data_IF_298033365692
#
_entry.id   IF_298033365692
#
_cell.length_a   1.000
_cell.length_b   1.000
_cell.length_c   1.000
_cell.angle_alpha   90.00
_cell.angle_beta   90.00
_cell.angle_gamma   90.00
#
_symmetry.space_group_name_H-M   'P 1'
#
loop_
_entity.id
_entity.type
_entity.pdbx_description
1 polymer ?
#
# COMPACT_ATOMS: atom_id res chain seq x y z
N UNK A 1 -19.19 2.56 21.07
CA UNK A 1 -18.07 2.15 19.40
C UNK A 1 -17.72 1.30 19.30
N UNK A 2 -17.73 0.27 18.60
CA UNK A 2 -16.94 -0.94 18.52
C UNK A 2 -15.52 -0.40 18.15
N UNK A 3 -14.86 -0.93 18.86
CA UNK A 3 -12.94 -0.87 19.25
C UNK A 3 -12.11 -1.67 18.03
N UNK A 4 -11.19 -1.03 17.11
CA UNK A 4 -11.20 -1.93 15.93
C UNK A 4 -9.80 -2.70 16.55
N UNK A 5 -9.29 -3.12 16.45
CA UNK A 5 -7.51 -3.94 16.58
C UNK A 5 -7.31 -4.68 15.51
N UNK A 6 -5.84 -4.62 15.43
CA UNK A 6 -5.17 -5.20 14.53
C UNK A 6 -4.25 -6.48 15.04
N UNK A 7 -4.70 -7.55 14.13
CA UNK A 7 -4.18 -8.76 14.75
C UNK A 7 -3.57 -9.89 13.70
N UNK A 8 -3.39 -9.29 12.72
CA UNK A 8 -2.49 -9.80 11.42
C UNK A 8 -1.85 -8.89 10.66
N UNK A 9 -0.47 -8.89 10.07
CA UNK A 9 0.37 -8.41 9.04
C UNK A 9 1.27 -9.24 8.43
N UNK A 10 0.89 -8.62 6.99
CA UNK A 10 1.41 -9.69 6.38
C UNK A 10 1.93 -8.28 5.17
N UNK A 11 3.44 -8.59 4.95
CA UNK A 11 4.35 -7.47 3.93
C UNK A 11 5.05 -8.63 3.14
N UNK A 12 4.89 -7.85 1.66
CA UNK A 12 6.21 -8.14 0.65
C UNK A 12 6.39 -7.08 0.01
N UNK A 13 8.09 -6.66 0.78
CA UNK A 13 8.44 -5.53 0.34
C UNK A 13 10.07 -5.44 0.15
N UNK A 14 10.34 -4.69 -0.82
CA UNK A 14 12.28 -4.89 -1.08
C UNK A 14 13.22 -4.70 0.09
N UNK A 15 12.65 -4.76 1.37
CA UNK A 15 13.23 -5.01 2.64
C UNK A 15 12.95 -6.40 3.35
N UNK A 16 12.17 -6.81 2.68
CA UNK A 16 11.98 -8.46 3.32
C UNK A 16 10.29 -8.46 3.70
N UNK A 17 9.69 -9.79 4.30
CA UNK A 17 8.45 -9.56 4.44
C UNK A 17 8.08 -9.88 6.19
N UNK A 18 9.15 -9.65 7.14
CA UNK A 18 8.99 -9.78 8.41
C UNK A 18 8.97 -8.59 8.80
N UNK A 19 7.65 -7.96 9.60
CA UNK A 19 8.16 -6.66 10.07
C UNK A 19 8.69 -6.05 10.90
N UNK A 20 9.01 -6.84 11.67
CA UNK A 20 10.00 -6.62 12.37
C UNK A 20 11.77 -6.37 11.62
N UNK A 21 11.89 -7.22 11.20
CA UNK A 21 13.05 -6.93 9.77
C UNK A 21 13.11 -5.75 9.74
N UNK A 22 11.88 -5.69 8.96
CA UNK A 22 12.37 -4.30 8.09
C UNK A 22 12.30 -3.06 9.20
N UNK A 23 11.46 -3.24 10.44
CA UNK A 23 12.12 -2.08 10.80
C UNK A 23 13.24 -1.96 11.70
N UNK A 24 13.87 -3.33 11.79
CA UNK A 24 15.69 -3.19 12.08
C UNK A 24 16.31 -2.92 10.98
N UNK A 25 15.91 -3.14 9.70
CA UNK A 25 16.66 -2.74 9.08
C UNK A 25 16.67 -0.99 8.15
N UNK A 26 15.30 -0.63 9.05
CA UNK A 26 15.20 0.92 8.58
C UNK A 26 16.05 1.49 9.88
N UNK A 27 16.00 1.15 11.44
CA UNK A 27 16.72 1.40 12.30
C UNK A 27 18.53 1.70 11.64
N UNK A 28 18.61 0.75 11.14
CA UNK A 28 20.21 0.86 10.25
C UNK A 28 20.20 1.51 9.26
N UNK A 29 19.59 2.31 8.88
CA UNK A 29 18.89 3.33 7.53
C UNK A 29 19.21 2.34 5.86
N UNK A 30 19.53 0.98 6.18
CA UNK A 30 19.63 0.24 5.12
C UNK A 30 18.29 0.84 3.94
N UNK A 31 18.82 0.53 2.55
CA UNK A 31 18.02 1.27 1.54
C UNK A 31 17.82 0.27 0.41
N UNK A 32 16.67 -0.35 0.18
CA UNK A 32 16.73 -1.14 -0.87
C UNK A 32 16.65 -0.42 -2.15
N UNK A 33 17.40 0.76 -2.67
CA UNK A 33 16.92 1.72 -3.88
C UNK A 33 18.51 1.34 -4.31
N UNK A 34 18.41 1.13 -5.66
CA UNK A 34 19.08 0.53 -6.61
C UNK A 34 19.00 1.21 -7.73
N UNK A 35 20.21 0.95 -8.96
CA UNK A 35 19.96 1.46 -10.20
C UNK A 35 18.92 0.36 -11.40
N UNK A 36 17.83 0.76 -11.94
CA UNK A 36 17.06 0.31 -12.57
C UNK A 36 18.04 -0.87 -13.85
N UNK A 37 17.70 -1.69 -14.12
CA UNK A 37 18.08 -2.80 -15.23
C UNK A 37 18.04 -2.44 -16.48
N UNK A 38 16.95 -1.76 -16.55
CA UNK A 38 16.71 -0.82 -18.29
C UNK A 38 17.30 0.43 -17.74
N UNK A 39 17.44 1.02 -19.05
CA UNK A 39 18.00 2.43 -19.27
C UNK A 39 17.39 3.51 -18.58
N UNK A 40 18.24 4.41 -18.02
CA UNK A 40 17.40 5.95 -17.38
C UNK A 40 17.83 6.47 -17.93
N UNK A 41 18.93 7.02 -18.84
CA UNK A 41 19.51 8.08 -19.20
C UNK A 41 18.28 9.29 -19.68
N UNK A 42 17.06 8.83 -19.61
CA UNK A 42 15.85 9.51 -20.12
C UNK A 42 15.43 10.72 -18.80
N UNK A 43 15.80 9.58 -17.25
CA UNK A 43 14.38 9.88 -16.97
C UNK A 43 15.27 10.40 -15.61
N UNK A 44 14.67 11.68 -15.08
CA UNK A 44 15.42 12.47 -13.90
C UNK A 44 15.66 11.54 -12.62
N UNK A 45 14.71 10.44 -12.13
CA UNK A 45 14.90 9.46 -11.47
C UNK A 45 16.09 8.62 -11.95
N UNK A 46 16.93 8.43 -11.25
CA UNK A 46 18.28 6.96 -11.53
C UNK A 46 17.89 5.71 -10.93
N UNK A 47 17.14 5.62 -10.10
CA UNK A 47 16.64 4.90 -9.07
C UNK A 47 15.54 3.90 -8.97
N UNK A 48 15.44 2.56 -8.60
CA UNK A 48 14.28 1.70 -8.18
C UNK A 48 14.43 1.09 -7.14
N UNK A 49 13.07 0.83 -6.35
CA UNK A 49 13.18 -0.24 -5.72
C UNK A 49 12.72 -1.57 -5.65
N UNK A 50 13.01 -2.53 -6.53
CA UNK A 50 12.66 -4.16 -6.60
C UNK A 50 12.87 -4.65 -5.54
N UNK A 51 11.43 -5.79 -5.28
CA UNK A 51 12.17 -6.78 -4.34
C UNK A 51 12.89 -7.90 -5.28
N UNK A 52 13.89 -8.38 -4.45
CA UNK A 52 14.87 -9.62 -4.87
C UNK A 52 13.94 -10.61 -4.99
N UNK A 53 14.44 -11.59 -6.08
CA UNK A 53 14.14 -13.44 -6.11
C UNK A 53 12.56 -13.27 -5.89
N UNK A 54 11.73 -12.54 -5.78
CA UNK A 54 10.24 -12.80 -5.32
C UNK A 54 9.52 -13.77 -6.28
N UNK A 55 9.51 -15.00 -5.43
CA UNK A 55 8.64 -16.11 -6.01
C UNK A 55 7.45 -16.87 -5.31
N UNK A 56 6.18 -16.53 -5.57
CA UNK A 56 5.11 -17.13 -5.43
C UNK A 56 4.73 -18.31 -5.29
N UNK A 57 5.47 -18.94 -5.64
CA UNK A 57 5.31 -20.75 -5.44
C UNK A 57 5.85 -20.99 -4.27
N UNK A 58 6.47 -20.60 -3.71
CA UNK A 58 7.37 -20.84 -2.28
C UNK A 58 6.02 -20.71 -1.18
N UNK A 59 5.40 -20.32 -2.03
CA UNK A 59 3.89 -20.32 -0.57
C UNK A 59 2.55 -20.82 -0.84
N UNK A 60 2.77 -21.30 -2.01
CA UNK A 60 1.26 -22.22 -2.66
C UNK A 60 1.85 -23.40 -3.36
N UNK A 61 1.21 -24.42 -3.01
CA UNK A 61 1.30 -25.37 -3.70
C UNK A 61 0.61 -26.10 -5.00
N UNK A 62 -0.32 -25.21 -5.44
CA UNK A 62 -1.63 -25.17 -6.50
C UNK A 62 -0.64 -23.73 -7.38
N UNK A 63 0.05 -24.28 -8.18
CA UNK A 63 0.42 -22.58 -9.16
C UNK A 63 -0.45 -22.25 -10.27
N UNK A 64 -1.35 -23.26 -10.71
CA UNK A 64 -1.64 -22.92 -11.95
C UNK A 64 -2.72 -21.88 -12.17
N UNK A 65 -2.69 -21.28 -10.69
CA UNK A 65 -3.99 -20.01 -10.66
C UNK A 65 -2.61 -18.53 -10.74
N UNK A 66 -1.35 -18.79 -9.83
CA UNK A 66 -0.59 -17.81 -10.01
C UNK A 66 -0.30 -17.63 -11.29
N UNK A 67 0.01 -18.62 -12.58
CA UNK A 67 0.44 -18.50 -13.99
C UNK A 67 -0.80 -17.27 -14.55
N UNK A 68 -1.61 -16.72 -14.02
CA UNK A 68 -2.89 -15.92 -14.90
C UNK A 68 -2.58 -14.87 -14.37
N UNK A 69 -1.85 -14.87 -12.79
CA UNK A 69 -1.49 -13.88 -12.36
C UNK A 69 -0.34 -12.53 -12.86
N UNK A 70 -0.22 -11.74 -12.64
CA UNK A 70 0.91 -10.34 -13.01
C UNK A 70 1.33 -10.52 -11.49
N UNK A 71 2.37 -9.92 -11.24
CA UNK A 71 3.63 -9.42 -10.25
C UNK A 71 2.79 -8.64 -9.04
N UNK A 72 1.59 -7.89 -9.24
CA UNK A 72 1.17 -7.59 -8.48
C UNK A 72 0.20 -8.17 -7.65
N UNK A 73 -0.79 -8.80 -8.54
CA UNK A 73 -1.81 -9.99 -8.06
C UNK A 73 -1.04 -10.66 -7.08
N UNK A 74 0.39 -11.40 -7.63
CA UNK A 74 1.25 -12.45 -6.94
C UNK A 74 1.72 -12.16 -5.40
N UNK A 75 2.29 -10.67 -5.25
CA UNK A 75 2.51 -9.93 -4.01
C UNK A 75 1.23 -9.69 -3.48
N UNK A 76 0.16 -9.86 -3.44
CA UNK A 76 -1.25 -9.35 -3.01
C UNK A 76 -1.65 -10.54 -2.71
N UNK A 77 -1.68 -11.35 -3.03
CA UNK A 77 -2.53 -12.76 -2.79
C UNK A 77 -0.92 -13.58 -1.41
N UNK A 78 -0.24 -13.22 -1.82
CA UNK A 78 1.46 -13.38 -0.88
C UNK A 78 0.77 -12.62 0.78
N UNK A 79 0.78 -11.40 0.29
CA UNK A 79 1.00 -10.51 1.44
C UNK A 79 0.00 -11.40 2.37
N UNK A 80 -1.56 -10.86 1.77
CA UNK A 80 -2.60 -11.63 2.51
C UNK A 80 -2.32 -12.75 3.18
N UNK A 81 -1.80 -13.70 2.31
CA UNK A 81 -1.87 -14.79 3.18
C UNK A 81 -0.69 -14.95 4.09
N UNK A 82 0.26 -14.23 4.65
CA UNK A 82 1.01 -13.99 5.28
C UNK A 82 0.33 -13.78 6.60
N UNK A 83 -0.59 -11.99 6.15
CA UNK A 83 -1.67 -11.45 7.25
C UNK A 83 -2.47 -12.66 7.70
N UNK A 84 -3.42 -13.13 6.93
CA UNK A 84 -4.45 -14.15 7.26
C UNK A 84 -3.37 -15.11 8.58
N UNK A 85 -2.51 -16.08 8.38
CA UNK A 85 -1.48 -16.52 8.84
C UNK A 85 -0.94 -16.22 10.19
N UNK A 86 -0.67 -14.98 10.29
CA UNK A 86 -0.08 -14.06 11.69
C UNK A 86 -1.33 -13.88 12.48
N UNK A 87 -2.51 -13.45 11.98
CA UNK A 87 -3.87 -13.49 12.69
C UNK A 87 -4.43 -14.71 13.33
N UNK A 88 -3.50 -15.94 12.47
CA UNK A 88 -4.25 -17.05 13.08
C UNK A 88 -5.40 -17.43 12.51
N UNK A 89 -5.75 -16.70 11.70
CA UNK A 89 -7.56 -17.07 10.46
C UNK A 89 -7.54 -18.19 10.35
N UNK A 90 -9.15 -18.59 9.89
CA UNK A 90 -9.06 -20.07 9.45
C UNK A 90 -10.53 -20.06 8.22
N UNK A 91 -10.33 -18.97 7.18
CA UNK A 91 -11.69 -18.88 6.85
C UNK A 91 -12.94 -19.75 7.01
N UNK A 92 -13.63 -19.62 7.07
CA UNK A 92 -15.28 -20.82 7.40
C UNK A 92 -14.92 -21.63 9.00
N UNK A 93 -13.84 -21.64 9.49
CA UNK A 93 -13.47 -21.70 10.98
C UNK A 93 -14.10 -20.92 12.19
N UNK A 94 -12.55 -20.01 11.81
CA UNK A 94 -12.65 -18.68 12.91
C UNK A 94 -14.16 -17.92 12.43
N UNK A 95 -14.57 -17.55 11.29
CA UNK A 95 -15.45 -16.69 10.77
C UNK A 95 -15.75 -16.63 9.52
N UNK A 96 -17.19 -17.35 9.36
CA UNK A 96 -17.71 -17.57 7.75
C UNK A 96 -17.25 -16.66 6.66
N UNK A 97 -17.05 -17.31 5.73
CA UNK A 97 -16.50 -16.36 4.59
C UNK A 97 -16.77 -14.86 4.20
N UNK A 98 -18.77 -15.15 4.45
CA UNK A 98 -19.19 -14.03 4.42
C UNK A 98 -18.79 -12.72 5.32
N UNK A 99 -18.25 -13.12 6.42
CA UNK A 99 -17.87 -12.42 7.65
C UNK A 99 -16.77 -11.80 7.56
N UNK A 100 -15.94 -12.03 6.81
CA UNK A 100 -14.58 -11.36 6.56
C UNK A 100 -14.73 -10.31 5.09
N UNK A 101 -14.81 -8.79 5.37
CA UNK A 101 -14.82 -8.01 4.54
C UNK A 101 -13.26 -7.67 3.81
N UNK A 102 -13.26 -7.12 2.12
CA UNK A 102 -11.93 -7.38 1.68
C UNK A 102 -11.96 -6.06 1.24
N UNK A 103 -11.20 -5.15 1.55
CA UNK A 103 -10.85 -3.72 1.10
C UNK A 103 -9.52 -3.64 0.57
N UNK A 104 -9.34 -3.63 -0.86
CA UNK A 104 -8.09 -3.15 -1.29
C UNK A 104 -7.52 -2.23 -1.95
N UNK A 105 -6.58 -1.46 -1.99
CA UNK A 105 -6.06 -0.55 -2.97
C UNK A 105 -5.34 -1.11 -4.01
N UNK A 106 -5.09 -0.75 -5.41
CA UNK A 106 -4.09 -1.25 -6.23
C UNK A 106 -3.49 0.15 -7.39
N UNK A 107 -2.27 -0.41 -7.64
CA UNK A 107 -1.85 0.74 -8.44
C UNK A 107 -3.12 0.43 -9.99
N UNK A 108 -2.43 1.32 -11.16
CA UNK A 108 -2.95 0.87 -12.56
C UNK A 108 -1.67 0.05 -12.70
N UNK A 109 -2.22 -0.94 -13.24
CA UNK A 109 -1.79 -2.08 -13.52
C UNK A 109 -1.04 -1.54 -15.03
N UNK A 110 0.83 -2.16 -14.93
CA UNK A 110 0.81 -1.71 -16.11
C UNK A 110 1.39 -2.82 -16.85
N UNK A 111 1.41 -2.59 -18.40
CA UNK A 111 1.89 -3.89 -19.14
C UNK A 111 3.24 -3.64 -19.46
N UNK A 112 3.87 -5.07 -19.55
CA UNK A 112 5.59 -4.64 -19.55
C UNK A 112 5.62 -4.35 -21.24
N UNK A 113 6.70 -3.91 -21.77
CA UNK A 113 6.84 -3.25 -23.02
C UNK A 113 6.56 -4.47 -24.11
N UNK A 114 7.23 -5.66 -23.66
CA UNK A 114 6.83 -6.36 -24.47
C UNK A 114 5.31 -6.98 -24.85
N UNK A 115 5.05 -6.66 -24.06
CA UNK A 115 3.14 -6.88 -24.02
C UNK A 115 2.07 -5.85 -24.83
N UNK A 116 2.98 -4.53 -24.88
CA UNK A 116 2.17 -3.51 -25.46
C UNK A 116 2.72 -3.14 -26.93
N UNK A 117 4.37 -3.57 -27.10
CA UNK A 117 4.97 -3.77 -28.06
C UNK A 117 3.76 -4.93 -29.44
N UNK A 118 3.47 -6.11 -28.49
CA UNK A 118 2.87 -6.97 -29.09
C UNK A 118 1.57 -6.60 -29.81
N UNK A 119 0.58 -5.59 -29.20
CA UNK A 119 -0.14 -5.33 -29.76
C UNK A 119 0.09 -3.84 -30.82
N UNK A 120 1.13 -2.81 -30.27
CA UNK A 120 1.13 -2.13 -31.30
C UNK A 120 1.91 -2.27 -32.63
N UNK A 121 2.75 -3.25 -33.08
CA UNK A 121 2.74 -3.37 -34.08
C UNK A 121 1.80 -4.13 -35.03
N UNK A 122 1.09 -4.32 -34.63
CA UNK A 122 -0.05 -4.74 -35.39
C UNK A 122 -1.33 -3.31 -35.43
N UNK A 123 -1.41 -2.49 -34.91
CA UNK A 123 -2.04 -1.50 -34.57
C UNK A 123 -1.24 -0.12 -35.02
N UNK A 124 0.14 -0.10 -35.06
CA UNK A 124 0.94 0.76 -35.86
C UNK A 124 0.99 1.43 -37.53
N UNK A 125 0.90 2.73 -37.92
CA UNK A 125 1.03 3.19 -39.06
C UNK A 125 2.55 2.84 -39.73
N UNK A 126 2.96 3.28 -40.79
CA UNK A 126 3.98 3.56 -41.15
C UNK A 126 4.54 4.96 -40.38
N UNK A 127 3.59 5.71 -40.47
CA UNK A 127 4.10 6.93 -39.55
C UNK A 127 3.99 6.98 -37.87
N UNK A 128 4.02 5.60 -37.46
CA UNK A 128 4.31 5.81 -35.71
C UNK A 128 2.23 5.79 -35.26
N UNK A 129 1.76 6.67 -35.74
CA UNK A 129 0.25 7.21 -35.42
C UNK A 129 -0.73 5.33 -35.00
N UNK A 130 -1.39 5.41 -33.93
CA UNK A 130 -2.46 4.33 -34.24
C UNK A 130 -3.32 4.14 -35.13
N UNK A 131 -3.74 3.10 -35.72
CA UNK A 131 -4.79 3.00 -36.52
C UNK A 131 -5.71 2.04 -35.97
N UNK A 132 -7.01 2.33 -35.14
CA UNK A 132 -8.01 2.61 -34.33
C UNK A 132 -8.56 0.93 -35.02
N UNK A 133 -8.72 0.82 -36.65
CA UNK A 133 -10.03 -0.15 -37.27
C UNK A 133 -8.56 -1.37 -37.20
N UNK A 134 -7.34 -1.16 -37.59
CA UNK A 134 -6.44 -2.37 -37.33
C UNK A 134 -6.16 -3.22 -35.89
N UNK A 135 -6.25 -1.67 -35.14
CA UNK A 135 -6.52 -2.42 -33.59
C UNK A 135 -7.67 -3.69 -33.32
N UNK A 136 -8.74 -2.86 -33.58
CA UNK A 136 -9.75 -3.65 -33.27
C UNK A 136 -9.42 -4.74 -34.19
N UNK A 137 -9.67 -4.89 -35.72
CA UNK A 137 -9.72 -6.61 -36.41
C UNK A 137 -8.19 -7.27 -36.47
N UNK A 138 -7.56 -6.91 -36.01
CA UNK A 138 -6.26 -7.27 -36.22
C UNK A 138 -5.77 -7.66 -34.96
N UNK A 139 -5.11 -6.30 -34.10
CA UNK A 139 -4.67 -6.34 -32.80
C UNK A 139 -5.27 -7.48 -31.91
N UNK A 140 -6.42 -6.62 -31.43
CA UNK A 140 -7.23 -7.87 -30.69
C UNK A 140 -7.40 -8.75 -30.60
N UNK A 141 -7.25 -9.78 -31.85
CA UNK A 141 -7.32 -11.09 -31.94
C UNK A 141 -6.04 -11.44 -31.76
N UNK A 142 -5.01 -11.35 -31.87
CA UNK A 142 -3.44 -11.39 -31.33
C UNK A 142 -3.13 -11.50 -29.89
N UNK A 143 -3.96 -10.73 -29.30
CA UNK A 143 -3.71 -10.25 -28.04
C UNK A 143 -4.11 -11.56 -27.05
N UNK A 144 -3.43 -12.14 -26.09
CA UNK A 144 -3.86 -13.09 -25.38
C UNK A 144 -5.09 -12.87 -24.32
N UNK A 145 -6.12 -13.82 -24.78
CA UNK A 145 -7.36 -13.11 -23.41
C UNK A 145 -6.94 -12.78 -22.05
N UNK A 146 -5.64 -13.52 -21.97
CA UNK A 146 -5.60 -13.38 -20.22
C UNK A 146 -4.70 -12.14 -19.83
N UNK A 147 -4.78 -11.33 -21.05
CA UNK A 147 -3.98 -9.79 -20.76
C UNK A 147 -5.34 -9.05 -20.21
N UNK A 148 -6.30 -9.15 -20.89
CA UNK A 148 -7.70 -8.27 -19.80
C UNK A 148 -7.71 -8.33 -18.34
N UNK A 149 -7.17 -9.60 -17.91
CA UNK A 149 -7.09 -10.11 -16.36
C UNK A 149 -5.85 -9.30 -15.79
N UNK A 150 -4.52 -9.06 -17.09
CA UNK A 150 -3.64 -8.53 -16.05
C UNK A 150 -3.57 -7.03 -15.84
N UNK A 151 -4.86 -6.59 -16.84
CA UNK A 151 -4.69 -4.76 -17.12
C UNK A 151 -5.61 -4.52 -15.89
N UNK A 152 -6.65 -5.21 -15.53
CA UNK A 152 -7.71 -4.29 -14.70
C UNK A 152 -7.12 -4.34 -13.39
N UNK A 153 -7.26 -2.93 -12.91
CA UNK A 153 -6.80 -3.24 -11.57
C UNK A 153 -7.24 -3.07 -10.19
N UNK A 154 -8.43 -4.09 -10.31
CA UNK A 154 -9.32 -4.90 -9.43
C UNK A 154 -8.79 -6.64 -9.66
N UNK A 155 -8.23 -6.66 -10.22
CA UNK A 155 -7.75 -7.73 -10.61
C UNK A 155 -6.90 -8.58 -9.27
N UNK A 156 -6.20 -7.95 -8.47
CA UNK A 156 -4.84 -8.51 -7.34
C UNK A 156 -5.91 -8.84 -6.18
N UNK A 157 -7.07 -7.70 -6.02
CA UNK A 157 -7.68 -7.89 -5.06
C UNK A 157 -9.22 -9.14 -4.91
N UNK A 158 -9.69 -9.51 -6.50
CA UNK A 158 -10.46 -10.26 -6.92
C UNK A 158 -9.81 -11.85 -6.53
N UNK A 159 -8.42 -11.72 -7.03
CA UNK A 159 -7.26 -13.09 -6.63
C UNK A 159 -7.03 -13.28 -4.87
N UNK A 160 -6.95 -11.60 -4.36
CA UNK A 160 -6.89 -12.43 -3.08
C UNK A 160 -8.24 -13.35 -2.65
N UNK A 161 -9.55 -12.59 -3.04
CA UNK A 161 -10.89 -13.16 -2.54
C UNK A 161 -10.89 -14.66 -2.81
N UNK A 162 -10.94 -14.78 -4.46
CA UNK A 162 -10.68 -16.35 -4.93
C UNK A 162 -9.79 -17.15 -3.54
N UNK A 163 -8.39 -16.72 -3.56
CA UNK A 163 -7.08 -17.89 -2.77
C UNK A 163 -7.36 -17.75 -1.67
N UNK A 164 -8.13 -17.14 -0.79
CA UNK A 164 -8.42 -16.81 0.58
C UNK A 164 -10.10 -17.23 0.68
N UNK A 165 -10.99 -17.62 -0.42
CA UNK A 165 -12.37 -17.71 0.02
C UNK A 165 -12.93 -16.61 0.71
N UNK A 166 -12.58 -15.29 0.54
CA UNK A 166 -13.37 -13.97 1.49
C UNK A 166 -14.64 -13.56 0.28
N UNK A 167 -15.61 -13.43 1.11
CA UNK A 167 -16.82 -13.50 0.45
C UNK A 167 -17.92 -12.22 0.56
N UNK A 168 -17.20 -11.76 1.72
CA UNK A 168 -18.12 -10.58 2.38
C UNK A 168 -18.09 -9.51 1.87
N UNK A 169 -18.92 -8.02 2.05
CA UNK A 169 -18.50 -6.79 1.51
C UNK A 169 -17.25 -6.45 1.07
N UNK A 170 -16.78 -5.91 0.06
CA UNK A 170 -15.35 -5.32 -0.46
C UNK A 170 -15.47 -4.59 -1.23
N UNK A 171 -14.41 -3.97 -1.76
CA UNK A 171 -14.36 -2.56 -2.83
C UNK A 171 -12.82 -2.10 -2.97
N UNK A 172 -12.45 -1.70 -3.85
CA UNK A 172 -11.61 -1.54 -4.50
C UNK A 172 -10.57 0.14 -4.65
N UNK A 173 -10.24 0.20 -4.19
CA UNK A 173 -9.50 1.63 -4.39
C UNK A 173 -8.33 1.75 -5.22
N UNK A 174 -8.00 3.21 -6.10
CA UNK A 174 -6.88 3.05 -7.24
C UNK A 174 -6.70 4.69 -7.50
N UNK A 175 -5.27 5.34 -7.38
CA UNK A 175 -4.28 4.69 -7.51
C UNK A 175 -3.35 4.59 -6.75
N UNK A 176 -3.45 5.82 -5.79
CA UNK A 176 -2.81 6.95 -4.93
C UNK A 176 -2.35 6.01 -3.98
N UNK A 177 -1.40 6.02 -3.04
CA UNK A 177 -1.02 6.22 -1.05
C UNK A 177 -2.52 6.27 -0.79
N UNK A 178 -2.98 7.65 -0.42
CA UNK A 178 -4.12 7.72 -0.22
C UNK A 178 -5.34 6.91 -0.38
N UNK A 179 -5.79 6.36 -1.19
CA UNK A 179 -6.67 5.30 -1.75
C UNK A 179 -6.32 4.03 -0.58
N UNK A 180 -5.01 3.59 -0.41
CA UNK A 180 -4.64 2.61 0.59
C UNK A 180 -5.29 3.07 2.38
N UNK A 181 -5.11 4.40 2.12
CA UNK A 181 -5.54 4.48 3.51
C UNK A 181 -7.42 4.56 3.04
N UNK A 182 -7.82 4.86 2.04
CA UNK A 182 -9.32 4.80 2.48
C UNK A 182 -9.73 3.13 2.19
N UNK A 183 -9.04 2.19 1.76
CA UNK A 183 -9.50 1.13 2.03
C UNK A 183 -8.99 0.46 3.19
N UNK A 184 -8.20 0.85 4.22
CA UNK A 184 -7.87 0.81 5.96
C UNK A 184 -9.32 1.58 6.34
N UNK A 185 -9.29 2.73 6.19
CA UNK A 185 -10.69 3.22 6.63
C UNK A 185 -11.88 2.41 6.53
N UNK A 186 -12.33 1.96 5.73
CA UNK A 186 -13.77 1.21 4.83
C UNK A 186 -13.75 0.14 6.18
N UNK A 187 -12.34 -0.77 6.00
CA UNK A 187 -12.42 -2.05 6.78
C UNK A 187 -12.77 -1.32 8.56
N UNK A 188 -11.89 -0.39 8.90
CA UNK A 188 -12.29 0.22 10.61
C UNK A 188 -13.97 0.31 10.18
N UNK A 189 -14.66 0.89 9.43
CA UNK A 189 -16.22 1.16 9.41
C UNK A 189 -16.83 0.42 9.07
N UNK A 190 -16.47 -0.77 8.44
CA UNK A 190 -17.41 -1.97 8.73
C UNK A 190 -17.54 -3.03 10.04
N UNK A 191 -16.56 -3.07 10.45
CA UNK A 191 -16.10 -3.22 11.75
C UNK A 191 -17.12 -2.33 12.89
N UNK A 192 -17.15 -1.26 12.52
CA UNK A 192 -17.07 0.14 13.41
C UNK A 192 -18.92 -0.06 13.22
N UNK A 193 -19.62 -0.04 12.33
CA UNK A 193 -21.30 -0.28 11.90
C UNK A 193 -21.73 -1.67 12.20
N UNK A 194 -21.27 -2.65 12.67
CA UNK A 194 -21.58 -4.41 12.99
C UNK A 194 -21.61 -5.27 11.71
N UNK A 195 -21.49 -4.34 10.48
CA UNK A 195 -21.50 -5.31 9.40
C UNK A 195 -20.48 -6.20 8.80
N UNK A 196 -19.33 -6.42 9.93
CA UNK A 196 -18.62 -7.31 10.11
C UNK A 196 -17.78 -8.05 11.18
N UNK A 197 -17.45 -8.57 11.70
CA UNK A 197 -16.82 -8.77 12.67
C UNK A 197 -14.85 -8.44 12.34
N UNK A 198 -14.72 -9.03 11.09
CA UNK A 198 -13.83 -9.23 10.87
C UNK A 198 -13.28 -8.67 9.20
N UNK A 199 -12.07 -7.75 8.80
CA UNK A 199 -11.93 -7.03 7.43
C UNK A 199 -10.31 -7.27 7.22
N UNK A 200 -10.02 -8.05 5.68
CA UNK A 200 -8.66 -8.33 5.57
C UNK A 200 -8.53 -6.67 4.77
N UNK A 201 -7.65 -5.70 4.80
CA UNK A 201 -7.49 -4.47 4.43
C UNK A 201 -6.16 -4.11 4.25
N UNK A 202 -5.63 -3.61 2.52
CA UNK A 202 -4.22 -3.31 2.27
C UNK A 202 -4.11 -2.76 1.00
N UNK A 203 -2.77 -3.28 0.50
CA UNK A 203 -3.03 -3.41 -1.13
C UNK A 203 -1.36 -3.41 -1.54
N UNK A 204 -1.43 -3.42 -3.18
CA UNK A 204 -0.25 -3.57 -3.95
C UNK A 204 -0.02 -2.90 -5.40
N UNK A 205 1.30 -2.86 -5.33
CA UNK A 205 1.46 -1.97 -6.58
C UNK A 205 2.93 -2.32 -7.09
N UNK A 206 3.31 -2.21 -8.25
CA UNK A 206 4.43 -2.33 -8.80
C UNK A 206 4.85 -1.08 -10.11
N UNK A 207 5.53 -0.17 -9.45
CA UNK A 207 6.38 0.97 -10.52
C UNK A 207 7.44 0.74 -10.84
N UNK A 208 8.41 -0.28 -10.52
CA UNK A 208 9.57 -0.74 -11.20
C UNK A 208 10.22 -1.27 -12.16
N UNK A 209 8.59 -0.57 -13.58
CA UNK A 209 8.80 -1.20 -14.95
C UNK A 209 9.17 0.12 -15.97
N UNK A 210 9.87 -0.12 -16.50
CA UNK A 210 10.33 0.77 -17.73
C UNK A 210 8.71 1.45 -17.43
N UNK A 211 7.91 1.12 -17.98
CA UNK A 211 6.43 1.87 -18.33
C UNK A 211 5.61 2.86 -17.09
N UNK A 212 6.20 2.27 -16.48
CA UNK A 212 5.81 2.79 -14.46
C UNK A 212 7.04 4.42 -14.99
N UNK A 213 7.69 3.87 -15.04
CA UNK A 213 8.97 5.54 -14.92
C UNK A 213 8.31 6.31 -16.12
N UNK A 214 8.09 6.26 -17.47
CA UNK A 214 7.35 7.11 -18.06
C UNK A 214 6.26 7.59 -17.65
N UNK A 215 5.53 6.72 -16.91
CA UNK A 215 3.82 7.26 -16.55
C UNK A 215 4.21 8.24 -15.18
N UNK A 216 5.15 8.16 -14.33
CA UNK A 216 5.95 8.64 -13.40
C UNK A 216 6.47 10.22 -13.55
N UNK A 217 7.73 9.86 -14.85
CA UNK A 217 7.72 11.01 -15.25
C UNK A 217 6.64 12.57 -15.78
N UNK A 218 5.98 11.64 -16.63
CA UNK A 218 4.48 12.28 -17.66
C UNK A 218 4.08 13.10 -16.63
N UNK A 219 3.62 12.37 -15.42
CA UNK A 219 2.84 13.47 -13.93
C UNK A 219 3.83 14.36 -13.13
N UNK A 220 4.94 14.81 -13.45
CA UNK A 220 6.01 15.09 -12.74
C UNK A 220 6.43 14.55 -11.32
N UNK A 221 6.25 12.94 -11.02
CA UNK A 221 6.83 12.88 -9.90
C UNK A 221 8.11 12.82 -9.31
N UNK A 222 9.36 12.85 -10.56
CA UNK A 222 10.32 12.66 -10.51
C UNK A 222 10.96 14.37 -10.32
N UNK A 223 10.16 15.39 -10.08
CA UNK A 223 10.42 16.62 -10.73
C UNK A 223 10.78 17.28 -10.00
N UNK A 224 11.04 16.71 -8.43
CA UNK A 224 12.17 16.82 -7.06
C UNK A 224 13.83 16.15 -7.63
N UNK A 225 13.46 15.23 -7.96
CA UNK A 225 14.77 14.62 -8.39
C UNK A 225 15.12 15.58 -9.46
N UNK A 226 14.96 16.24 -10.74
CA UNK A 226 15.21 17.36 -11.78
C UNK A 226 16.17 18.55 -10.98
N UNK A 227 14.73 18.67 -9.69
CA UNK A 227 15.14 20.11 -9.08
C UNK A 227 16.28 20.29 -7.94
N UNK A 228 16.10 18.76 -6.91
CA UNK A 228 16.88 19.04 -6.21
C UNK A 228 18.16 17.46 -5.97
N UNK A 229 17.93 17.22 -6.48
CA UNK A 229 18.82 15.86 -6.67
C UNK A 229 18.07 14.62 -5.71
N UNK A 230 17.28 14.65 -5.33
CA UNK A 230 17.03 13.77 -4.81
C UNK A 230 15.13 13.42 -4.90
N UNK A 231 14.61 12.48 -4.70
CA UNK A 231 13.15 12.56 -4.64
C UNK A 231 12.44 10.97 -4.17
N UNK A 232 11.36 11.02 -4.71
CA UNK A 232 11.02 9.45 -4.48
C UNK A 232 11.10 8.57 -5.61
N UNK A 233 11.71 7.13 -4.92
CA UNK A 233 11.96 6.07 -5.58
C UNK A 233 11.08 5.27 -5.97
N UNK A 234 10.24 5.29 -6.60
CA UNK A 234 9.50 3.84 -7.54
C UNK A 234 9.90 2.88 -6.83
N UNK A 235 8.92 1.91 -6.22
CA UNK A 235 8.94 0.39 -5.59
C UNK A 235 8.03 -0.68 -6.11
N UNK A 236 8.21 -1.22 -5.42
CA UNK A 236 7.27 -2.63 -5.75
C UNK A 236 6.85 -3.03 -4.42
N UNK A 237 5.71 -3.79 -4.49
CA UNK A 237 4.98 -4.31 -2.95
C UNK A 237 3.62 -4.77 -3.20
N UNK A 238 3.75 -5.49 -1.85
CA UNK A 238 2.04 -5.48 -0.92
C UNK A 238 2.18 -5.33 0.69
N UNK A 239 1.14 -5.25 1.22
CA UNK A 239 0.86 -5.29 2.65
C UNK A 239 -0.52 -5.49 2.40
N UNK A 240 -1.03 -6.19 3.49
CA UNK A 240 -2.82 -6.86 4.45
C UNK A 240 -2.34 -6.57 5.68
N UNK A 241 -3.39 -6.24 6.25
CA UNK A 241 -3.61 -6.08 7.42
C UNK A 241 -5.07 -7.04 8.08
N UNK A 242 -5.22 -7.44 8.89
CA UNK A 242 -6.35 -8.17 9.27
C UNK A 242 -6.98 -7.39 10.33
N UNK A 243 -8.07 -6.70 10.49
CA UNK A 243 -8.71 -5.67 11.33
C UNK A 243 -9.89 -6.84 12.03
N UNK A 244 -10.15 -6.71 13.11
CA UNK A 244 -10.90 -7.34 13.93
C UNK A 244 -11.76 -6.21 15.26
N UNK A 245 -12.75 -6.55 15.36
CA UNK A 245 -13.83 -6.11 16.33
C UNK A 245 -13.17 -6.90 17.88
N UNK A 246 -12.45 -5.74 18.67
CA UNK A 246 -10.92 -6.29 19.97
C UNK A 246 -12.04 -6.94 20.76
N UNK A 247 -13.09 -7.30 20.82
CA UNK A 247 -13.55 -8.41 21.34
C UNK A 247 -13.94 -9.75 21.19
N UNK A 248 -14.50 -9.45 19.43
CA UNK A 248 -14.17 -10.80 18.83
C UNK A 248 -12.86 -11.12 18.53
N UNK A 249 -11.37 -10.68 18.60
CA UNK A 249 -10.44 -10.93 18.80
C UNK A 249 -9.72 -11.56 20.15
N UNK A 250 -10.45 -10.90 21.75
CA UNK A 250 -10.12 -10.98 22.51
C UNK A 250 -11.16 -12.90 22.95
N UNK A 251 -12.37 -13.17 22.36
CA UNK A 251 -12.98 -14.51 22.64
C UNK A 251 -12.32 -15.49 21.96
N UNK A 252 -11.38 -15.33 20.62
CA UNK A 252 -10.56 -16.21 20.44
C UNK A 252 -8.89 -16.53 20.70
N UNK A 253 -8.85 -15.88 22.05
CA UNK A 253 -7.44 -15.48 22.71
C UNK A 253 -6.08 -14.98 21.73
N UNK A 254 -6.55 -13.92 20.30
CA UNK A 254 -5.62 -13.65 19.67
C UNK A 254 -5.17 -12.33 20.09
N UNK A 255 -4.03 -11.73 20.50
CA UNK A 255 -3.27 -10.91 20.90
C UNK A 255 -3.63 -9.84 19.77
N UNK A 256 -3.75 -8.90 19.89
CA UNK A 256 -3.43 -7.50 18.80
C UNK A 256 -1.84 -7.08 18.87
N UNK A 257 -1.41 -6.08 17.96
CA UNK A 257 -0.51 -5.66 17.71
C UNK A 257 -0.54 -4.16 18.30
N UNK A 258 -1.64 -3.63 17.45
CA UNK A 258 -2.44 -2.41 17.92
C UNK A 258 -3.94 -2.12 18.25
N UNK A 259 -4.76 -1.04 18.86
CA UNK A 259 -5.92 -0.80 18.71
C UNK A 259 -5.57 0.81 17.79
N UNK A 260 -6.68 0.57 16.70
CA UNK A 260 -6.76 1.54 15.75
C UNK A 260 -7.46 2.95 17.18
N UNK A 261 -6.81 4.18 17.51
CA UNK A 261 -7.64 4.65 18.11
C UNK A 261 -8.37 6.08 17.54
N UNK A 262 -7.76 6.48 16.70
CA UNK A 262 -8.34 7.36 15.52
C UNK A 262 -7.82 7.34 13.94
N UNK A 263 -8.76 7.90 13.44
CA UNK A 263 -7.79 8.08 12.20
C UNK A 263 -9.04 9.42 11.20
N UNK A 264 -8.13 10.28 10.68
CA UNK A 264 -9.03 11.22 9.60
C UNK A 264 -8.50 11.08 8.32
N UNK A 265 -9.33 11.17 7.30
CA UNK A 265 -8.87 11.74 5.69
C UNK A 265 -9.67 12.78 5.64
N UNK A 266 -8.31 13.02 4.34
CA UNK A 266 -8.70 14.32 3.85
C UNK A 266 -8.84 14.17 2.08
N UNK A 267 -9.24 15.05 1.72
CA UNK A 267 -8.98 15.60 0.12
C UNK A 267 -9.16 16.63 -0.60
N UNK A 268 -7.90 16.72 -1.82
CA UNK A 268 -7.28 17.85 -1.86
C UNK A 268 -8.41 18.33 -3.26
N UNK A 269 -9.41 19.12 -2.61
CA UNK A 269 -10.41 19.51 -3.62
C UNK A 269 -10.49 21.19 -4.27
N UNK A 270 -10.44 21.36 -5.28
CA UNK A 270 -10.18 23.07 -5.85
C UNK A 270 -9.42 23.37 -6.06
N UNK A 271 -9.53 24.73 -4.91
CA UNK A 271 -8.27 25.82 -4.30
C UNK A 271 -8.27 25.27 -3.04
N UNK A 272 -7.89 23.94 -2.32
CA UNK A 272 -7.37 23.84 -1.30
C UNK A 272 -6.09 23.40 -1.43
N UNK A 273 -5.13 24.12 -0.41
CA UNK A 273 -4.03 23.78 -0.56
C UNK A 273 -3.50 22.48 0.56
N UNK A 274 -2.61 21.14 -0.37
CA UNK A 274 -2.12 20.36 1.02
C UNK A 274 -1.69 20.54 2.00
N UNK A 275 -0.68 21.59 2.27
CA UNK A 275 -0.26 22.33 3.65
C UNK A 275 -1.95 22.33 4.68
N UNK A 276 -3.38 22.64 4.30
CA UNK A 276 -3.84 23.11 4.81
C UNK A 276 -4.65 22.12 5.12
N UNK A 277 -4.78 21.12 4.40
CA UNK A 277 -5.52 19.42 3.86
C UNK A 277 -4.90 19.21 5.54
N UNK A 278 -3.56 18.61 5.01
CA UNK A 278 -2.71 18.33 6.23
C UNK A 278 -2.65 18.50 7.54
N UNK A 279 -2.85 20.01 7.79
CA UNK A 279 -2.91 20.44 9.11
C UNK A 279 -4.05 20.62 9.43
N UNK A 280 -5.73 19.97 8.94
CA UNK A 280 -6.67 19.55 9.32
C UNK A 280 -6.64 18.54 9.77
N UNK A 281 -5.90 17.38 9.17
CA UNK A 281 -5.48 15.82 9.02
C UNK A 281 -4.70 15.81 10.59
N UNK A 282 -3.97 16.87 10.94
CA UNK A 282 -3.19 16.39 11.97
C UNK A 282 -3.46 17.25 13.31
N UNK A 283 -4.49 18.22 13.01
CA UNK A 283 -5.23 18.95 14.72
C UNK A 283 -6.46 17.68 14.44
N UNK A 284 -6.80 17.01 14.24
CA UNK A 284 -7.84 16.07 14.65
C UNK A 284 -7.75 15.03 15.97
N UNK A 285 -6.01 14.34 15.56
CA UNK A 285 -6.24 13.09 16.92
C UNK A 285 -5.54 14.24 17.62
N UNK A 286 -5.32 13.54 19.14
CA UNK A 286 -4.89 13.94 20.45
C UNK A 286 -3.19 13.75 19.82
N UNK A 287 -2.65 14.85 19.79
CA UNK A 287 -1.09 14.10 19.51
C UNK A 287 -0.12 15.07 21.07
N UNK A 288 0.58 14.13 21.30
CA UNK A 288 1.88 14.75 22.36
C UNK A 288 2.46 14.81 22.15
N UNK A 289 3.92 15.43 22.69
CA UNK A 289 5.51 15.33 22.37
C UNK A 289 6.09 14.66 22.52
N UNK A 290 5.83 13.21 22.88
CA UNK A 290 6.31 11.43 22.75
C UNK A 290 6.31 10.62 21.76
N UNK A 291 4.61 11.02 21.36
CA UNK A 291 4.39 10.47 20.16
C UNK A 291 5.72 10.03 19.00
N UNK A 292 5.97 8.59 18.36
CA UNK A 292 6.51 8.27 17.31
C UNK A 292 5.57 8.49 15.99
N UNK A 293 6.06 9.04 14.99
CA UNK A 293 5.28 9.52 13.72
C UNK A 293 6.24 8.51 12.50
N UNK A 294 5.39 7.58 12.27
CA UNK A 294 5.88 6.44 10.85
C UNK A 294 5.21 8.24 9.54
N UNK A 295 6.45 8.53 9.55
CA UNK A 295 5.89 9.71 8.39
C UNK A 295 5.88 8.97 6.77
N UNK A 296 5.16 10.38 5.49
CA UNK A 296 4.60 9.86 4.97
C UNK A 296 6.34 10.42 3.62
N UNK A 297 6.66 10.93 3.98
CA UNK A 297 8.30 11.25 3.28
C UNK A 297 8.95 10.76 2.54
N UNK A 298 9.08 10.39 1.11
CA UNK A 298 9.51 9.29 0.33
C UNK A 298 10.90 9.26 -0.58
N UNK A 299 11.58 10.85 0.47
CA UNK A 299 12.30 11.53 -0.41
C UNK A 299 12.62 12.66 -1.19
N UNK A 300 10.96 12.84 -2.01
CA UNK A 300 10.73 14.04 -2.46
C UNK A 300 10.60 15.18 -1.56
N UNK A 301 11.07 16.10 -1.59
CA UNK A 301 11.56 17.30 -0.72
C UNK A 301 10.13 18.01 -0.19
N UNK A 302 9.56 18.38 -1.42
CA UNK A 302 7.98 19.07 -1.45
C UNK A 302 6.82 18.22 -0.34
N UNK A 303 6.94 16.75 -0.25
CA UNK A 303 6.20 15.89 0.53
C UNK A 303 6.79 16.33 1.74
N UNK A 304 8.00 16.24 1.92
CA UNK A 304 8.89 16.45 3.26
C UNK A 304 8.63 17.63 4.32
N UNK A 305 8.59 18.75 3.08
CA UNK A 305 8.53 19.94 3.67
C UNK A 305 6.97 20.41 4.11
N UNK A 306 5.99 19.76 3.53
CA UNK A 306 4.68 20.29 4.03
C UNK A 306 4.33 19.64 4.92
N UNK A 307 4.81 18.45 5.15
CA UNK A 307 4.49 17.32 6.22
C UNK A 307 5.23 18.23 7.74
N UNK A 308 6.84 18.29 7.48
CA UNK A 308 6.91 19.47 8.72
C UNK A 308 6.32 20.18 8.99
N UNK A 309 5.72 21.18 7.89
CA UNK A 309 5.10 22.50 8.16
C UNK A 309 3.92 22.12 9.40
N UNK A 310 3.33 21.42 8.73
CA UNK A 310 1.69 21.27 9.09
C UNK A 310 2.05 20.59 10.67
N UNK A 311 3.25 20.00 11.36
CA UNK A 311 3.15 19.93 12.63
C UNK A 311 3.76 20.77 13.54
N UNK A 312 4.93 21.36 12.57
CA UNK A 312 5.57 23.12 13.35
C UNK A 312 3.96 23.87 13.30
N UNK A 313 3.27 24.20 12.58
CA UNK A 313 2.00 25.15 12.69
C UNK A 313 1.26 24.49 14.28
N UNK A 314 1.17 22.86 14.27
CA UNK A 314 1.32 22.50 15.96
C UNK A 314 1.50 22.58 17.03
N UNK A 315 2.48 23.27 16.75
CA UNK A 315 3.66 23.29 18.23
C UNK A 315 4.04 22.00 18.37
N UNK A 316 4.46 20.97 17.42
CA UNK A 316 5.15 19.66 17.53
C UNK A 316 6.57 19.60 16.78
N UNK A 317 7.35 20.76 16.74
CA UNK A 317 8.47 20.63 16.39
C UNK A 317 9.39 19.19 16.70
N UNK A 318 9.26 18.34 17.61
CA UNK A 318 10.34 17.88 18.63
C UNK A 318 9.95 16.38 18.27
N UNK A 319 8.85 16.03 17.29
CA UNK A 319 8.51 14.80 17.47
C UNK A 319 9.42 13.81 16.16
N UNK A 320 9.69 12.71 16.61
CA UNK A 320 10.42 11.97 15.71
C UNK A 320 9.82 11.07 14.68
N UNK A 321 10.34 11.32 13.45
CA UNK A 321 9.75 11.05 12.07
C UNK A 321 10.78 9.42 11.94
N UNK A 322 10.00 8.12 11.70
CA UNK A 322 10.95 7.20 11.07
C UNK A 322 9.81 7.30 9.30
N UNK A 323 10.71 7.12 8.41
CA UNK A 323 10.57 7.29 6.95
C UNK A 323 10.66 6.23 6.24
N UNK A 324 9.80 5.23 6.57
CA UNK A 324 10.24 3.74 5.56
C UNK A 324 10.06 3.50 4.24
N UNK A 325 8.94 4.98 3.44
CA UNK A 325 9.50 5.33 2.13
C UNK A 325 10.67 5.40 1.46
N UNK A 326 11.82 6.30 2.34
CA UNK A 326 13.03 6.57 1.95
C UNK A 326 13.70 5.56 2.08
N UNK A 327 13.61 4.35 2.66
CA UNK A 327 13.97 2.77 2.64
C UNK A 327 13.82 1.80 2.04
N UNK A 328 12.79 1.53 1.77
CA UNK A 328 11.71 0.80 1.01
C UNK A 328 11.32 1.08 -0.41
N UNK A 329 11.50 2.72 -0.69
CA UNK A 329 10.76 2.88 -2.02
C UNK A 329 9.13 3.31 -1.90
N UNK A 330 8.89 4.29 -2.43
CA UNK A 330 7.23 4.43 -2.59
C UNK A 330 6.67 3.08 -2.98
N UNK A 331 5.81 2.71 -2.42
CA UNK A 331 5.02 1.15 -2.76
C UNK A 331 3.98 2.13 -3.24
N UNK A 332 3.64 3.33 -3.50
CA UNK A 332 1.93 3.63 -3.96
C UNK A 332 0.88 3.28 -3.35
N UNK A 333 -0.03 2.76 -3.86
CA UNK A 333 -1.25 1.80 -3.79
C UNK A 333 -1.52 0.71 -2.22
N UNK A 334 0.19 0.12 -2.05
CA UNK A 334 0.34 -0.64 -1.22
C UNK A 334 1.23 0.28 0.44
N UNK A 335 1.99 1.44 0.12
CA UNK A 335 2.34 1.99 1.17
C UNK A 335 1.33 2.75 2.45
N UNK A 336 0.23 2.92 2.26
CA UNK A 336 -0.41 2.97 3.55
C UNK A 336 -0.64 1.95 4.25
N UNK A 337 -0.75 0.46 3.80
CA UNK A 337 -0.54 -0.30 4.98
C UNK A 337 0.44 -1.04 5.36
N UNK A 338 1.97 -0.42 4.39
CA UNK A 338 3.24 -1.00 5.21
C UNK A 338 3.17 0.29 6.24
N UNK A 339 2.70 1.36 6.00
CA UNK A 339 3.01 2.43 7.25
C UNK A 339 2.38 2.30 8.35
N UNK A 340 0.94 1.85 8.24
CA UNK A 340 -0.01 1.59 9.10
C UNK A 340 0.24 0.12 9.74
N UNK A 341 0.73 -1.11 8.98
CA UNK A 341 1.43 -2.36 9.62
C UNK A 341 2.85 -1.95 10.50
N UNK A 342 4.11 -1.32 10.12
CA UNK A 342 5.15 -0.70 10.25
C UNK A 342 4.45 0.00 11.93
N UNK A 343 3.74 0.91 12.15
CA UNK A 343 3.39 2.04 13.17
C UNK A 343 2.42 0.88 14.33
N UNK A 344 1.72 -0.41 13.79
CA UNK A 344 1.19 -1.48 14.43
C UNK A 344 2.38 -2.48 15.42
N UNK A 345 3.26 -2.84 14.72
CA UNK A 345 4.17 -3.43 14.86
C UNK A 345 5.46 -3.04 15.61
N UNK A 346 5.64 -1.65 15.79
CA UNK A 346 6.45 -0.73 16.79
C UNK A 346 5.35 0.05 17.75
N UNK A 347 3.95 -0.05 17.69
CA UNK A 347 2.81 0.33 18.78
C UNK A 347 3.48 -1.24 19.72
N UNK A 348 3.19 -2.60 19.36
CA UNK A 348 3.05 -3.36 20.22
C UNK A 348 4.07 -3.85 20.79
N UNK A 349 5.20 -2.73 20.46
CA UNK A 349 6.71 -2.91 21.71
C UNK A 349 6.91 -1.64 22.71
N UNK A 350 5.85 -0.67 22.10
CA UNK A 350 5.50 0.17 23.78
C UNK A 350 4.95 -0.28 24.65
N UNK A 351 5.08 0.41 26.19
CA UNK A 351 3.80 0.60 26.83
C UNK A 351 2.50 0.80 26.64
N UNK A 352 1.50 0.05 27.35
CA UNK A 352 0.59 0.22 27.25
C UNK A 352 -0.16 1.89 27.31
N UNK A 353 -0.52 2.03 26.45
CA UNK A 353 -1.36 4.03 25.92
C UNK A 353 -0.66 3.99 25.34
N UNK A 354 0.72 4.13 25.32
CA UNK A 354 1.43 4.85 23.94
C UNK A 354 1.12 4.67 22.49
N UNK A 355 1.00 5.97 22.03
CA UNK A 355 0.69 6.23 20.73
C UNK A 355 1.74 6.29 19.66
N UNK A 356 1.22 6.11 18.28
CA UNK A 356 1.99 5.63 17.55
C UNK A 356 1.05 6.65 16.00
N UNK A 357 1.76 7.73 15.46
CA UNK A 357 1.03 8.13 14.51
C UNK A 357 1.31 7.34 12.54
N UNK A 358 0.65 7.26 12.07
CA UNK A 358 0.99 6.54 10.53
C UNK A 358 0.64 7.71 9.63
N UNK A 359 1.42 8.85 8.54
CA UNK A 359 1.25 9.13 8.09
C UNK A 359 1.39 8.97 6.63
N UNK A 360 0.05 8.32 6.06
CA UNK A 360 -0.51 8.62 4.80
C UNK A 360 -0.66 9.34 3.40
N UNK A 361 -0.18 10.28 3.61
CA UNK A 361 0.12 11.33 2.53
C UNK A 361 1.25 10.56 0.94
N UNK A 362 0.42 11.28 -0.22
CA UNK A 362 1.13 10.84 -1.02
C UNK A 362 0.71 12.18 -2.36
N UNK A 363 0.83 11.72 -3.36
CA UNK A 363 0.49 12.19 -4.81
C UNK A 363 -0.68 12.45 -5.62
N UNK A 364 -1.35 11.58 -4.87
CA UNK A 364 -2.94 11.51 -4.87
C UNK A 364 -3.78 12.71 -4.31
N UNK A 365 -4.76 13.13 -4.53
CA UNK A 365 -5.88 13.95 -4.06
C UNK A 365 -5.75 13.55 -2.53
N UNK A 366 -6.52 12.15 -2.16
CA UNK A 366 -6.36 11.76 -1.12
C UNK A 366 -5.76 11.52 0.32
N UNK A 367 -5.83 11.70 1.30
CA UNK A 367 -4.41 11.96 2.19
C UNK A 367 -5.16 11.42 3.19
N UNK A 368 -4.35 10.76 4.08
CA UNK A 368 -4.77 9.99 5.69
C UNK A 368 -4.04 9.97 6.71
N UNK A 369 -4.31 10.19 7.92
CA UNK A 369 -3.02 9.82 9.23
C UNK A 369 -4.18 8.89 10.20
N UNK A 370 -3.48 8.24 11.18
CA UNK A 370 -4.03 7.06 11.77
C UNK A 370 -3.20 7.13 13.30
N UNK A 371 -3.90 7.08 13.89
CA UNK A 371 -3.80 7.05 15.54
C UNK A 371 -3.74 5.50 16.01
N UNK A 372 -2.31 5.11 16.41
CA UNK A 372 -2.37 3.11 16.68
C UNK A 372 -2.05 3.84 18.65
N UNK A 373 -2.74 2.77 19.05
CA UNK A 373 -2.39 2.88 20.35
C UNK A 373 -1.85 1.38 20.91
N UNK A 374 -0.62 0.98 21.77
CA UNK A 374 -0.56 -0.07 22.22
C UNK A 374 -1.67 -1.23 22.81
N UNK A 375 -1.92 -2.07 22.46
CA UNK A 375 -2.82 -3.30 22.48
C UNK A 375 -2.76 -3.08 24.39
N UNK A 376 -3.54 -3.60 25.20
CA UNK A 376 -3.40 -4.01 26.64
C UNK A 376 -3.38 -5.08 26.62
N UNK A 377 -1.82 -5.82 26.47
CA UNK A 377 -1.72 -7.06 26.45
C UNK A 377 -2.24 -7.56 28.36
N UNK A 378 -2.82 -7.66 29.29
CA UNK A 378 -3.40 -8.47 29.91
C UNK A 378 -2.26 -9.50 30.02
N UNK A 379 -1.87 -9.82 31.18
CA UNK A 379 -0.27 -10.89 30.97
C UNK A 379 -1.16 -11.93 32.07
#
# INVERSE_FOLDING_TARGET
MINVVITGIGMVTPLGSCPQEILDRIFRNETAAKKPTFQTNEFDCPLYAPIPDFDAEHYFSDNKALRLMNRDSQMAVVAAHLAINDAGLRVNETYHAENIALYGSTGIAGLSVEEIMQIIQYAARENGSLDLQRFGQIALKRVRPVLSFRILANMPICFVSIFHNIRGPNAVYTPWEGHGAHAIAAGIRAIQTGAVPCALVGGCDVKTRELSFINLQQLGIFNSWKKYGTGSVPGEGAAFLVLEDEQAAARRGKKAYAKIRDYKLGSICGKSKLEDILFSILSAPEINSEMKVIGASDGDVTIAEREKQAFERLGYESLKFLKPKSNIGNLFAAAAAVQVGLASKLASQQKNGQRIMANCFGYGSEQASFVLEAACNES
#
